data_IF_279429898170
#
_entry.id   IF_279429898170
#
_cell.length_a   1.000
_cell.length_b   1.000
_cell.length_c   1.000
_cell.angle_alpha   90.00
_cell.angle_beta   90.00
_cell.angle_gamma   90.00
#
_symmetry.space_group_name_H-M   'P 1'
#
loop_
_entity.id
_entity.type
_entity.pdbx_description
1 polymer ?
#
# COMPACT_ATOMS: atom_id res chain seq x y z
N UNK A 1 -11.97 3.69 46.48
CA UNK A 1 -13.06 4.87 46.06
C UNK A 1 -12.50 4.92 44.69
N UNK A 2 -13.73 4.74 43.71
CA UNK A 2 -13.37 5.17 42.15
C UNK A 2 -13.63 6.22 41.76
N UNK A 3 -12.92 7.47 42.14
CA UNK A 3 -13.42 9.18 41.97
C UNK A 3 -13.62 9.20 40.51
N UNK A 4 -15.05 9.59 39.95
CA UNK A 4 -15.32 9.83 38.94
C UNK A 4 -14.92 10.75 38.33
N UNK A 5 -14.35 11.62 38.88
CA UNK A 5 -13.23 13.03 38.01
C UNK A 5 -12.51 12.66 37.34
N UNK A 6 -11.73 11.16 37.77
CA UNK A 6 -10.60 10.86 37.09
C UNK A 6 -11.08 10.06 35.57
N UNK A 7 -12.40 9.02 36.16
CA UNK A 7 -12.56 8.18 35.24
C UNK A 7 -13.15 9.01 33.59
N UNK A 8 -14.30 9.72 33.98
CA UNK A 8 -14.66 10.88 32.84
C UNK A 8 -13.20 11.06 32.07
N UNK A 9 -12.54 11.72 32.59
CA UNK A 9 -11.23 11.94 31.27
C UNK A 9 -10.72 11.35 30.86
N UNK A 10 -10.43 10.07 31.46
CA UNK A 10 -10.11 8.84 30.74
C UNK A 10 -10.42 8.11 29.84
N UNK A 11 -11.93 8.37 30.03
CA UNK A 11 -12.92 7.82 29.13
C UNK A 11 -12.54 8.79 27.77
N UNK A 12 -12.75 9.85 27.97
CA UNK A 12 -12.40 11.12 26.88
C UNK A 12 -11.46 10.90 26.12
N UNK A 13 -10.32 10.64 26.77
CA UNK A 13 -8.77 10.12 26.50
C UNK A 13 -9.06 9.22 25.18
N UNK A 14 -9.84 7.77 25.69
CA UNK A 14 -9.30 6.28 25.26
C UNK A 14 -10.23 6.71 23.60
N UNK A 15 -11.68 7.46 24.12
CA UNK A 15 -12.42 7.36 22.91
C UNK A 15 -11.68 8.30 21.43
N UNK A 16 -11.45 9.37 21.92
CA UNK A 16 -10.32 10.38 21.74
C UNK A 16 -8.90 9.69 20.79
N UNK A 17 -8.52 8.81 21.24
CA UNK A 17 -7.26 7.82 20.60
C UNK A 17 -8.01 6.98 19.86
N UNK A 18 -8.57 6.47 19.90
CA UNK A 18 -9.91 5.56 19.27
C UNK A 18 -9.77 6.12 18.00
N UNK A 19 -10.25 6.94 17.95
CA UNK A 19 -11.12 8.08 17.07
C UNK A 19 -9.82 8.19 16.26
N UNK A 20 -8.57 9.07 16.76
CA UNK A 20 -7.49 9.83 16.19
C UNK A 20 -6.94 8.50 15.24
N UNK A 21 -6.94 6.98 16.06
CA UNK A 21 -6.22 6.06 15.38
C UNK A 21 -7.07 5.50 14.19
N UNK A 22 -8.44 5.71 14.43
CA UNK A 22 -8.93 5.39 12.94
C UNK A 22 -9.30 6.36 11.99
N UNK A 23 -9.18 7.31 12.00
CA UNK A 23 -8.38 8.61 11.27
C UNK A 23 -6.93 8.16 10.37
N UNK A 24 -6.25 8.17 11.53
CA UNK A 24 -4.56 7.98 10.69
C UNK A 24 -4.63 6.91 9.82
N UNK A 25 -5.77 5.67 10.38
CA UNK A 25 -5.75 4.18 9.18
C UNK A 25 -5.91 4.87 7.97
N UNK A 26 -7.07 5.54 7.81
CA UNK A 26 -7.90 5.98 7.08
C UNK A 26 -7.22 7.25 6.05
N UNK A 27 -6.72 8.29 6.34
CA UNK A 27 -5.75 8.77 5.57
C UNK A 27 -4.52 8.12 4.89
N UNK A 28 -3.85 7.19 5.59
CA UNK A 28 -2.70 6.29 4.91
C UNK A 28 -3.26 5.44 3.70
N UNK A 29 -4.85 5.07 4.01
CA UNK A 29 -5.37 4.20 3.11
C UNK A 29 -5.39 5.35 1.54
N UNK A 30 -6.06 6.18 1.82
CA UNK A 30 -6.64 7.23 1.24
C UNK A 30 -5.51 8.33 0.15
N UNK A 31 -3.91 8.36 1.17
CA UNK A 31 -3.08 8.82 0.68
C UNK A 31 -2.29 7.87 -0.78
N UNK A 32 -2.43 6.45 0.04
CA UNK A 32 -2.05 5.35 -0.58
C UNK A 32 -2.63 5.25 -1.88
N UNK A 33 -3.89 5.08 -1.91
CA UNK A 33 -4.88 4.92 -3.49
C UNK A 33 -4.48 6.09 -4.02
N UNK A 34 -4.35 7.03 -3.64
CA UNK A 34 -4.25 8.57 -3.95
C UNK A 34 -2.93 8.25 -5.29
N UNK A 35 -1.99 7.96 -4.72
CA UNK A 35 -0.41 7.96 -5.74
C UNK A 35 -0.53 6.61 -6.27
N UNK A 36 -1.28 5.30 -6.20
CA UNK A 36 -1.37 4.15 -6.79
C UNK A 36 -2.15 4.13 -7.87
N UNK A 37 -3.67 5.56 -8.05
CA UNK A 37 -4.57 5.98 -9.10
C UNK A 37 -3.42 6.37 -9.75
N UNK A 38 -2.85 7.84 -9.54
CA UNK A 38 -2.07 8.09 -10.35
C UNK A 38 -1.15 7.27 -11.23
N UNK A 39 -0.71 6.61 -10.69
CA UNK A 39 0.59 5.70 -11.63
C UNK A 39 -0.40 4.53 -12.27
N UNK A 40 -1.51 4.52 -11.58
CA UNK A 40 -2.77 3.61 -12.65
C UNK A 40 -3.04 4.44 -13.76
N UNK A 41 -2.76 5.87 -13.88
CA UNK A 41 -2.98 6.58 -15.26
C UNK A 41 -2.00 6.62 -16.09
N UNK A 42 -1.04 7.02 -15.54
CA UNK A 42 0.49 6.76 -16.45
C UNK A 42 0.38 5.68 -16.74
N UNK A 43 0.12 4.29 -16.08
CA UNK A 43 0.15 3.37 -17.08
C UNK A 43 -0.39 2.88 -18.46
N UNK A 44 -1.64 3.32 -17.61
CA UNK A 44 -3.18 3.39 -18.94
C UNK A 44 -2.54 4.08 -19.99
N UNK A 45 -2.17 5.53 -19.70
CA UNK A 45 -1.33 5.94 -20.71
C UNK A 45 -0.78 5.47 -21.53
N UNK A 46 0.72 4.87 -21.27
CA UNK A 46 1.63 4.20 -21.71
C UNK A 46 0.93 3.01 -22.59
N UNK A 47 0.24 2.28 -22.13
CA UNK A 47 -0.79 0.93 -22.52
C UNK A 47 -0.92 1.47 -24.02
N UNK A 48 -2.04 2.55 -23.98
CA UNK A 48 -2.56 3.13 -25.25
C UNK A 48 -1.45 4.17 -26.05
N UNK A 49 -0.12 4.65 -25.64
CA UNK A 49 0.57 4.92 -26.83
C UNK A 49 1.83 3.65 -27.37
N UNK A 50 1.85 2.60 -26.58
CA UNK A 50 2.28 1.09 -27.10
C UNK A 50 1.12 0.74 -28.22
N UNK A 51 -0.02 0.80 -27.93
CA UNK A 51 -1.07 -0.06 -28.74
C UNK A 51 -1.00 1.05 -30.52
N UNK A 52 -0.97 1.90 -29.90
CA UNK A 52 -0.96 2.94 -31.10
C UNK A 52 0.41 2.93 -32.10
N UNK A 53 1.44 2.60 -31.57
CA UNK A 53 2.60 2.65 -31.69
C UNK A 53 2.76 0.88 -32.65
N UNK A 54 2.36 -0.02 -32.17
CA UNK A 54 2.09 -1.10 -32.48
C UNK A 54 1.21 -0.97 -34.03
N UNK A 55 0.48 -0.40 -34.25
CA UNK A 55 -0.70 -0.14 -35.19
C UNK A 55 -0.20 0.60 -36.69
N UNK A 56 0.96 1.71 -36.02
CA UNK A 56 1.58 2.31 -37.14
C UNK A 56 2.69 1.89 -37.61
N UNK A 57 3.33 0.51 -36.72
CA UNK A 57 4.47 0.22 -36.77
C UNK A 57 5.23 -0.19 -38.75
N UNK A 58 4.09 -0.18 -39.38
CA UNK A 58 4.31 -0.40 -40.90
C UNK A 58 4.43 0.99 -41.62
N UNK A 59 4.11 1.84 -40.96
CA UNK A 59 4.17 2.95 -41.62
C UNK A 59 5.62 3.94 -42.32
N UNK A 60 5.78 4.43 -43.00
CA UNK A 60 7.59 5.06 -43.21
C UNK A 60 7.20 6.66 -42.88
N UNK A 61 7.76 6.83 -41.87
CA UNK A 61 7.79 8.19 -40.04
C UNK A 61 8.71 9.12 -40.82
N UNK A 62 7.90 10.06 -40.94
CA UNK A 62 8.47 11.31 -41.31
C UNK A 62 9.68 12.01 -40.31
N UNK A 63 10.70 12.48 -40.28
CA UNK A 63 11.60 13.14 -39.71
C UNK A 63 10.79 13.94 -38.26
N UNK A 64 9.71 14.62 -38.59
CA UNK A 64 8.81 15.39 -37.27
C UNK A 64 8.15 14.68 -37.04
N UNK A 65 7.65 13.25 -37.45
CA UNK A 65 6.99 12.39 -36.73
C UNK A 65 7.72 11.83 -35.47
N UNK A 66 8.60 11.29 -36.03
CA UNK A 66 9.65 10.11 -34.82
C UNK A 66 10.40 11.33 -33.77
N UNK A 67 10.48 13.23 -34.12
CA UNK A 67 11.10 14.10 -33.59
C UNK A 67 9.61 14.43 -32.18
N UNK A 68 8.41 14.02 -32.81
CA UNK A 68 7.55 14.41 -32.22
C UNK A 68 7.18 12.83 -30.94
N UNK A 69 6.97 11.71 -31.60
CA UNK A 69 6.85 10.64 -30.51
C UNK A 69 8.32 10.66 -29.56
N UNK A 70 9.81 10.81 -29.74
CA UNK A 70 10.49 11.17 -28.71
C UNK A 70 9.96 12.23 -27.93
N UNK A 71 9.57 13.51 -28.27
CA UNK A 71 9.28 14.57 -27.25
C UNK A 71 7.64 13.71 -26.12
N UNK A 72 6.85 12.65 -26.91
CA UNK A 72 5.88 11.79 -25.99
C UNK A 72 6.44 11.29 -24.64
N UNK A 73 7.47 10.45 -25.25
CA UNK A 73 8.35 9.33 -24.39
C UNK A 73 9.07 10.13 -23.01
N UNK A 74 9.70 11.25 -23.57
CA UNK A 74 10.22 12.32 -22.45
C UNK A 74 9.20 12.87 -22.00
N UNK A 75 8.04 12.93 -22.22
CA UNK A 75 7.16 14.07 -21.35
C UNK A 75 6.60 12.73 -20.10
N UNK A 76 6.31 11.29 -20.93
CA UNK A 76 6.08 10.16 -20.07
C UNK A 76 7.18 9.67 -19.20
N UNK A 77 8.52 9.67 -19.30
CA UNK A 77 9.56 9.46 -18.66
C UNK A 77 9.85 10.80 -17.28
N UNK A 78 9.50 11.97 -17.36
CA UNK A 78 9.58 13.07 -16.69
C UNK A 78 8.43 12.80 -15.74
N UNK A 79 7.18 12.74 -15.99
CA UNK A 79 5.57 12.48 -15.20
C UNK A 79 6.09 10.97 -14.56
N UNK A 80 6.90 9.53 -14.80
CA UNK A 80 7.02 9.36 -13.72
C UNK A 80 8.02 9.20 -12.98
N UNK A 81 9.13 9.98 -13.27
CA UNK A 81 10.25 10.68 -12.33
C UNK A 81 9.65 11.84 -11.07
N UNK A 82 8.60 12.41 -11.90
CA UNK A 82 8.21 13.23 -11.28
C UNK A 82 7.23 12.48 -9.90
N UNK A 83 6.68 12.04 -10.22
CA UNK A 83 5.39 11.13 -9.24
C UNK A 83 6.28 9.74 -8.86
N UNK A 84 7.80 9.38 -8.73
CA UNK A 84 8.37 9.13 -7.59
C UNK A 84 9.03 9.70 -6.86
N UNK A 85 9.20 10.39 -7.31
CA UNK A 85 9.57 11.60 -6.29
C UNK A 85 8.61 12.04 -5.13
N UNK A 86 7.26 12.26 -5.88
CA UNK A 86 5.93 12.50 -4.84
C UNK A 86 5.73 11.47 -3.93
N UNK A 87 6.29 10.41 -4.03
CA UNK A 87 5.86 9.37 -3.26
C UNK A 87 7.21 8.95 -2.25
N UNK A 88 8.05 9.33 -2.57
CA UNK A 88 9.37 9.52 -1.38
C UNK A 88 9.24 10.59 -1.17
N UNK A 89 8.67 12.09 -0.87
CA UNK A 89 8.11 13.10 -0.17
C UNK A 89 7.25 12.67 0.74
N UNK A 90 6.13 11.86 0.15
CA UNK A 90 5.15 11.39 1.57
C UNK A 90 5.55 10.08 1.91
N UNK A 91 6.38 9.82 1.27
CA UNK A 91 7.27 8.47 2.39
C UNK A 91 7.98 9.34 3.46
N UNK A 92 8.20 10.41 3.57
CA UNK A 92 9.30 10.46 4.59
C UNK A 92 8.37 11.32 5.64
N UNK A 93 7.43 12.19 5.25
CA UNK A 93 5.82 12.69 6.16
C UNK A 93 5.11 11.31 6.87
N UNK A 94 4.64 10.60 5.86
CA UNK A 94 4.13 9.45 6.08
C UNK A 94 4.47 7.90 7.09
N UNK A 95 5.92 7.90 6.63
CA UNK A 95 7.02 6.84 7.53
C UNK A 95 6.62 6.83 9.19
N UNK A 96 6.20 7.62 9.73
CA UNK A 96 5.96 7.58 11.09
C UNK A 96 4.77 7.25 11.41
N UNK A 97 3.72 8.02 10.77
CA UNK A 97 2.19 7.40 10.89
C UNK A 97 2.15 5.86 10.33
N UNK A 98 2.56 5.67 9.14
CA UNK A 98 2.78 4.35 8.83
C UNK A 98 3.15 2.99 9.85
N UNK A 99 4.37 3.34 10.40
CA UNK A 99 4.76 2.55 11.73
C UNK A 99 4.03 2.21 12.96
N UNK A 100 3.57 3.61 13.25
CA UNK A 100 2.16 3.87 14.58
C UNK A 100 1.25 3.03 13.92
N UNK A 101 0.96 3.25 12.83
CA UNK A 101 -0.49 2.43 12.47
C UNK A 101 -0.11 0.97 12.36
N UNK A 102 0.94 0.53 11.79
CA UNK A 102 0.71 -0.83 11.58
C UNK A 102 1.10 -1.70 13.52
N UNK A 103 2.09 -0.87 14.16
CA UNK A 103 2.44 -1.20 15.28
C UNK A 103 0.72 -1.11 16.59
N UNK A 104 0.14 -0.26 16.47
CA UNK A 104 -1.27 -0.34 16.97
C UNK A 104 -2.38 -1.86 16.71
N UNK A 105 -2.30 -1.31 14.93
CA UNK A 105 -2.99 -2.71 14.55
C UNK A 105 -2.85 -3.79 14.86
N UNK A 106 -1.35 -4.19 14.85
CA UNK A 106 -0.47 -5.81 15.63
C UNK A 106 -0.53 -5.92 16.78
N UNK A 107 -0.45 -4.37 17.81
CA UNK A 107 -0.90 -4.54 18.92
C UNK A 107 -2.31 -5.58 19.45
N UNK A 108 -3.19 -4.56 19.20
CA UNK A 108 -4.90 -5.03 19.34
C UNK A 108 -4.91 -6.28 18.85
N UNK A 109 -4.46 -6.23 17.52
CA UNK A 109 -4.90 -7.75 17.07
C UNK A 109 -4.92 -9.10 17.96
N UNK A 110 -3.09 -8.85 18.39
CA UNK A 110 -2.87 -9.66 19.09
C UNK A 110 -3.12 -10.00 20.84
N UNK A 111 -4.23 -8.48 20.94
CA UNK A 111 -4.72 -8.19 22.10
C UNK A 111 -5.83 -9.29 22.25
N UNK A 112 -6.50 -8.90 21.11
CA UNK A 112 -7.74 -9.63 20.89
C UNK A 112 -8.20 -11.10 20.62
N UNK A 113 -7.00 -11.29 20.03
CA UNK A 113 -6.52 -12.80 19.87
C UNK A 113 -6.08 -13.69 21.35
N UNK A 114 -5.48 -13.19 22.23
CA UNK A 114 -4.84 -13.67 23.38
C UNK A 114 -6.47 -13.85 24.49
N UNK A 115 -7.22 -12.72 24.30
CA UNK A 115 -8.40 -12.18 25.20
C UNK A 115 -9.45 -13.18 24.75
N UNK A 116 -9.47 -13.28 22.75
CA UNK A 116 -10.66 -14.65 22.54
C UNK A 116 -10.56 -15.87 23.08
N UNK A 117 -9.12 -16.38 23.25
CA UNK A 117 -8.98 -17.65 23.09
C UNK A 117 -8.92 -17.72 24.99
N UNK A 118 -8.93 -16.96 25.66
CA UNK A 118 -8.94 -17.20 27.18
C UNK A 118 -10.58 -16.72 27.41
N UNK A 119 -11.17 -15.76 27.15
CA UNK A 119 -12.46 -15.50 27.30
C UNK A 119 -13.76 -15.66 26.57
N UNK A 120 -13.87 -16.67 25.58
CA UNK A 120 -14.78 -17.23 24.92
C UNK A 120 -16.20 -17.98 25.41
N UNK A 121 -15.80 -18.12 27.04
CA UNK A 121 -16.62 -18.64 28.28
C UNK A 121 -17.65 -17.49 28.33
N UNK A 122 -18.66 -16.98 27.63
CA UNK A 122 -19.93 -16.15 27.01
C UNK A 122 -21.09 -16.70 26.38
N UNK A 123 -22.26 -15.59 27.34
CA UNK A 123 -23.34 -15.66 26.12
C UNK A 123 -23.17 -15.61 24.52
N UNK A 124 -23.64 -16.24 23.74
CA UNK A 124 -23.72 -15.56 22.24
C UNK A 124 -23.55 -14.85 21.64
N UNK A 125 -24.40 -13.64 22.22
CA UNK A 125 -24.17 -11.88 21.76
C UNK A 125 -22.38 -11.68 21.66
N UNK A 126 -21.75 -12.15 23.18
CA UNK A 126 -20.46 -11.59 23.22
C UNK A 126 -19.51 -12.52 22.14
N UNK A 127 -19.96 -13.56 21.97
CA UNK A 127 -19.02 -14.08 20.66
C UNK A 127 -18.87 -13.86 19.53
N UNK A 128 -20.16 -13.10 19.07
CA UNK A 128 -20.82 -12.65 17.55
C UNK A 128 -19.93 -11.27 17.90
N UNK A 129 -20.05 -10.47 19.03
CA UNK A 129 -19.16 -9.52 19.16
C UNK A 129 -17.77 -9.25 19.18
N UNK A 130 -16.96 -10.22 19.54
CA UNK A 130 -15.67 -10.84 19.40
C UNK A 130 -15.17 -10.63 18.07
N UNK A 131 -16.09 -11.88 17.42
CA UNK A 131 -15.77 -12.06 15.95
C UNK A 131 -15.58 -11.20 15.42
N UNK A 132 -17.01 -10.25 15.47
CA UNK A 132 -17.02 -9.01 14.58
C UNK A 132 -16.16 -7.70 14.78
N UNK A 133 -15.61 -7.63 16.21
CA UNK A 133 -14.40 -6.63 16.40
C UNK A 133 -13.13 -7.08 15.55
N UNK A 134 -12.83 -8.28 15.89
CA UNK A 134 -11.71 -8.82 15.41
C UNK A 134 -11.39 -8.80 13.79
N UNK A 135 -12.76 -9.76 13.25
CA UNK A 135 -12.69 -9.11 11.45
C UNK A 135 -12.87 -8.11 11.25
N UNK A 136 -13.63 -6.70 11.81
CA UNK A 136 -13.44 -5.54 11.43
C UNK A 136 -12.09 -5.25 11.39
N UNK A 137 -10.88 -5.32 12.66
CA UNK A 137 -9.66 -4.93 12.91
C UNK A 137 -8.80 -5.34 11.94
N UNK A 138 -9.15 -6.58 11.91
CA UNK A 138 -7.97 -6.84 10.68
C UNK A 138 -8.27 -6.92 9.47
N UNK A 139 -9.82 -6.32 8.68
CA UNK A 139 -9.81 -5.68 7.70
C UNK A 139 -9.64 -4.43 7.77
N UNK A 140 -9.67 -3.63 8.06
CA UNK A 140 -8.59 -2.03 8.54
C UNK A 140 -7.50 -2.26 8.28
N UNK A 141 -6.74 -3.02 9.49
CA UNK A 141 -4.93 -3.39 9.05
C UNK A 141 -4.99 -4.19 7.74
N UNK A 142 -5.49 -4.75 7.24
CA UNK A 142 -4.88 -5.32 6.31
C UNK A 142 -4.97 -4.49 4.61
N UNK A 143 -6.63 -3.21 5.06
CA UNK A 143 -6.51 -2.88 3.82
C UNK A 143 -5.28 -1.45 4.02
N UNK A 144 -4.74 -1.32 5.04
CA UNK A 144 -3.38 -0.28 5.37
C UNK A 144 -2.68 -0.92 4.53
N UNK A 145 -2.33 -1.80 4.92
CA UNK A 145 -0.65 -2.90 4.02
C UNK A 145 -1.04 -2.40 2.80
N UNK A 146 -2.08 -3.24 2.27
CA UNK A 146 -2.74 -3.99 0.93
C UNK A 146 -2.56 -2.00 0.10
N UNK A 147 -3.26 -1.31 0.66
CA UNK A 147 -2.75 0.28 -0.31
C UNK A 147 -1.60 0.71 -0.50
N UNK A 148 -0.73 0.57 0.44
CA UNK A 148 0.70 0.90 0.74
C UNK A 148 1.11 0.24 -0.40
N UNK A 149 1.21 -0.90 -0.18
CA UNK A 149 1.67 -2.58 -1.20
C UNK A 149 1.46 -2.04 -2.68
N UNK A 150 0.05 -1.22 -2.61
CA UNK A 150 -0.17 -1.30 -4.38
C UNK A 150 0.48 -0.29 -4.55
N UNK A 151 1.17 0.87 -4.24
CA UNK A 151 1.87 2.07 -4.42
C UNK A 151 3.04 1.64 -5.64
N UNK A 152 3.53 0.11 -5.12
CA UNK A 152 5.06 -0.63 -5.24
C UNK A 152 4.33 -1.08 -6.62
N UNK A 153 2.93 -1.51 -6.30
CA UNK A 153 2.93 -2.59 -7.28
C UNK A 153 2.22 -1.96 -8.59
N UNK A 154 2.19 -0.82 -8.33
CA UNK A 154 1.31 0.06 -9.93
C UNK A 154 2.29 0.94 -10.27
N UNK A 155 3.69 0.69 -9.61
CA UNK A 155 5.06 1.93 -10.07
C UNK A 155 5.61 1.10 -11.18
N UNK A 156 5.82 -0.32 -11.26
CA UNK A 156 6.31 -1.42 -12.02
C UNK A 156 5.17 -1.79 -13.19
N UNK A 157 3.70 -1.03 -12.85
CA UNK A 157 2.83 -2.16 -14.33
C UNK A 157 2.93 -1.81 -15.52
N UNK A 158 3.64 -0.76 -15.99
CA UNK A 158 4.15 -0.80 -16.93
C UNK A 158 4.98 -0.99 -17.57
N UNK A 159 5.97 -1.53 -17.36
CA UNK A 159 6.92 -3.03 -17.43
C UNK A 159 6.82 -3.50 -18.80
N UNK A 160 5.79 -4.69 -18.28
CA UNK A 160 5.30 -5.55 -19.78
C UNK A 160 4.93 -4.85 -21.07
N UNK A 161 4.02 -4.29 -20.83
CA UNK A 161 4.09 -2.77 -22.01
C UNK A 161 4.75 -2.36 -22.57
N UNK A 162 6.06 -1.62 -21.93
CA UNK A 162 7.17 -1.34 -22.27
C UNK A 162 8.32 -2.31 -23.24
N UNK A 163 8.35 -3.53 -22.44
CA UNK A 163 8.87 -4.62 -23.01
C UNK A 163 8.15 -5.26 -24.76
N UNK A 164 6.84 -5.44 -24.80
CA UNK A 164 6.31 -5.37 -26.37
C UNK A 164 6.29 -4.78 -26.83
N UNK A 165 6.87 -3.08 -26.64
CA UNK A 165 6.95 -1.95 -27.57
C UNK A 165 8.03 -2.68 -29.14
N UNK A 166 7.45 -2.01 -30.14
CA UNK A 166 8.05 -2.86 -31.32
C UNK A 166 8.91 -1.77 -31.78
N UNK A 167 10.00 -3.00 -32.48
CA UNK A 167 11.74 -2.52 -33.04
C UNK A 167 11.34 -0.91 -33.79
N UNK A 168 10.58 -0.88 -34.62
CA UNK A 168 10.76 -0.16 -35.27
C UNK A 168 10.07 1.36 -34.35
N UNK A 169 9.39 1.62 -33.37
CA UNK A 169 9.62 2.64 -33.07
C UNK A 169 10.00 3.00 -31.22
N UNK A 170 10.95 2.11 -31.45
CA UNK A 170 11.82 1.67 -30.09
C UNK A 170 13.21 3.01 -29.86
N UNK A 171 12.77 3.87 -29.01
CA UNK A 171 13.65 5.16 -28.71
C UNK A 171 14.55 4.83 -27.43
N UNK A 172 15.58 5.90 -27.33
CA UNK A 172 16.12 6.32 -26.14
C UNK A 172 15.25 6.25 -24.46
N UNK A 173 14.56 7.16 -24.95
CA UNK A 173 13.64 7.56 -23.67
C UNK A 173 13.00 6.30 -23.66
N UNK A 174 12.34 5.06 -23.94
CA UNK A 174 11.70 3.94 -23.74
C UNK A 174 12.59 3.22 -22.74
N UNK A 175 13.69 3.32 -23.38
CA UNK A 175 15.08 2.28 -22.80
C UNK A 175 15.66 2.90 -21.35
N UNK A 176 15.45 4.39 -21.35
CA UNK A 176 15.64 5.65 -20.17
C UNK A 176 14.70 4.10 -19.08
N UNK A 177 13.06 5.02 -19.20
CA UNK A 177 12.22 4.48 -18.77
C UNK A 177 12.12 3.46 -18.28
N UNK A 178 12.49 1.99 -19.17
CA UNK A 178 12.52 0.67 -18.80
C UNK A 178 13.84 0.05 -17.86
N UNK A 179 14.74 1.24 -18.07
CA UNK A 179 15.99 1.37 -16.64
C UNK A 179 15.49 1.58 -15.00
N UNK A 180 14.60 2.68 -15.74
CA UNK A 180 14.24 3.69 -14.39
C UNK A 180 13.19 2.44 -13.98
N UNK A 181 12.15 2.04 -14.32
CA UNK A 181 11.45 1.18 -13.75
C UNK A 181 11.85 0.13 -12.94
N UNK A 182 12.83 -0.54 -14.06
CA UNK A 182 13.16 -2.14 -13.28
C UNK A 182 14.40 -1.73 -11.84
N UNK A 183 15.27 -0.39 -12.00
CA UNK A 183 15.93 -0.60 -10.74
C UNK A 183 15.34 0.39 -9.66
N UNK A 184 14.63 1.18 -9.86
CA UNK A 184 13.85 2.09 -8.74
C UNK A 184 12.74 1.49 -8.16
N UNK A 185 12.96 1.19 -6.81
CA UNK A 185 12.58 0.50 -5.94
C UNK A 185 11.40 2.17 -5.29
N UNK A 186 10.17 2.41 -5.86
CA UNK A 186 9.51 2.90 -5.16
C UNK A 186 8.15 2.20 -4.19
N UNK A 187 8.38 2.54 -2.93
CA UNK A 187 7.57 2.00 -2.10
C UNK A 187 7.13 2.49 -1.23
N UNK A 188 6.32 2.62 -0.46
CA UNK A 188 5.99 3.30 0.84
C UNK A 188 6.34 2.39 1.75
N UNK A 189 7.46 3.04 2.91
CA UNK A 189 7.78 2.73 4.10
C UNK A 189 7.65 2.83 5.39
N UNK A 190 7.60 1.90 6.60
CA UNK A 190 7.47 2.25 7.98
C UNK A 190 8.86 2.82 8.73
N UNK A 191 9.45 4.60 8.47
CA UNK A 191 10.47 4.73 8.25
C UNK A 191 11.47 3.87 8.02
N UNK A 192 11.60 3.26 7.08
CA UNK A 192 12.94 2.53 6.63
C UNK A 192 12.63 1.35 7.34
N UNK A 193 12.03 0.82 7.96
CA UNK A 193 12.03 -0.12 9.01
C UNK A 193 11.41 -1.17 8.20
N UNK A 194 10.72 -1.62 7.41
CA UNK A 194 10.12 -2.18 6.56
C UNK A 194 9.34 -2.14 5.18
N UNK A 195 9.30 -2.14 4.48
CA UNK A 195 8.89 -2.00 3.00
C UNK A 195 6.98 -2.56 3.10
N UNK A 196 5.95 -1.91 2.68
CA UNK A 196 4.90 -2.83 2.80
C UNK A 196 4.89 -3.50 1.20
N UNK A 197 4.92 -4.85 1.67
CA UNK A 197 5.05 -5.88 0.73
C UNK A 197 3.81 -6.88 0.99
N UNK A 198 3.10 -7.24 0.25
CA UNK A 198 1.65 -8.85 0.12
C UNK A 198 2.42 -9.48 1.15
N UNK A 199 3.48 -10.31 0.64
CA UNK A 199 3.97 -11.19 1.11
C UNK A 199 4.73 -10.77 2.70
N UNK A 200 4.79 -9.83 3.16
CA UNK A 200 5.51 -9.41 4.63
C UNK A 200 4.36 -9.61 5.18
N UNK A 201 3.01 -9.11 4.71
CA UNK A 201 1.68 -8.82 5.29
C UNK A 201 1.69 -10.54 5.85
N UNK A 202 1.35 -11.52 5.04
CA UNK A 202 0.72 -12.82 5.55
C UNK A 202 2.32 -13.53 6.09
N UNK A 203 3.34 -12.78 6.09
CA UNK A 203 4.75 -14.05 6.91
C UNK A 203 4.29 -13.55 8.16
N UNK A 204 3.78 -12.21 8.62
CA UNK A 204 3.71 -11.62 9.30
C UNK A 204 2.41 -11.86 10.57
N UNK A 205 1.37 -12.27 9.37
CA UNK A 205 -0.41 -13.32 10.28
C UNK A 205 0.40 -14.41 10.39
N UNK A 206 0.52 -15.55 9.48
CA UNK A 206 0.86 -16.62 10.04
C UNK A 206 1.66 -16.94 10.77
N UNK A 207 3.15 -15.82 11.44
CA UNK A 207 3.73 -15.97 12.70
C UNK A 207 2.37 -15.50 14.04
N UNK A 208 1.96 -14.61 13.94
CA UNK A 208 1.04 -14.05 15.06
C UNK A 208 -0.06 -15.40 15.21
N UNK A 209 0.00 -15.91 14.35
CA UNK A 209 -1.17 -17.36 14.36
C UNK A 209 -0.97 -18.75 15.12
N UNK A 210 0.79 -18.98 14.47
CA UNK A 210 1.62 -19.84 15.19
C UNK A 210 1.96 -19.70 16.48
N UNK A 211 2.36 -18.73 16.81
CA UNK A 211 2.18 -18.28 18.40
C UNK A 211 1.50 -18.56 19.29
N UNK A 212 -0.05 -18.00 18.79
CA UNK A 212 -1.11 -18.52 19.44
C UNK A 212 -1.64 -19.47 19.65
N UNK A 213 -1.35 -20.39 18.50
CA UNK A 213 -1.60 -21.53 18.27
C UNK A 213 -0.52 -22.88 19.45
N UNK A 214 0.62 -22.14 19.08
CA UNK A 214 1.80 -22.48 20.68
C UNK A 214 1.38 -22.24 22.02
N UNK A 215 1.09 -20.98 22.03
CA UNK A 215 0.15 -20.31 23.62
C UNK A 215 -0.71 -21.36 23.86
N UNK A 216 -1.44 -21.73 23.06
CA UNK A 216 -2.56 -22.69 23.18
C UNK A 216 -2.29 -24.26 23.78
N UNK A 217 -1.30 -24.87 23.10
CA UNK A 217 -0.76 -26.38 22.92
C UNK A 217 -0.22 -26.10 24.68
N UNK A 218 0.64 -25.37 24.80
CA UNK A 218 1.29 -25.12 26.23
C UNK A 218 0.47 -25.09 26.86
N UNK A 219 -0.76 -23.78 27.10
CA UNK A 219 -1.72 -23.66 28.41
C UNK A 219 -2.38 -24.74 28.86
N UNK A 220 -2.37 -26.04 28.20
CA UNK A 220 -3.12 -27.21 28.77
C UNK A 220 -2.00 -27.71 29.55
#
# INVERSE_FOLDING_TARGET
EYTLWIAIPIFILSKSATILWNFQDLIIILISMGLASRYHRLNSFVKHVVRYEKRDGNMEKFKTEIYYQLNVWRNIREAYANQSALVRQVDEELGALLLLSNLNNMYFICLQLYLGLRKVDGVLINRVYYFYSLGWLMVRAVSVVLAAADVNLHSKRALPYLYSCPSSSYNIEIRRLKNQLTHDHIALSAMGFFYLDRQKLLQVAAAIVKYELILIQYDK
#
